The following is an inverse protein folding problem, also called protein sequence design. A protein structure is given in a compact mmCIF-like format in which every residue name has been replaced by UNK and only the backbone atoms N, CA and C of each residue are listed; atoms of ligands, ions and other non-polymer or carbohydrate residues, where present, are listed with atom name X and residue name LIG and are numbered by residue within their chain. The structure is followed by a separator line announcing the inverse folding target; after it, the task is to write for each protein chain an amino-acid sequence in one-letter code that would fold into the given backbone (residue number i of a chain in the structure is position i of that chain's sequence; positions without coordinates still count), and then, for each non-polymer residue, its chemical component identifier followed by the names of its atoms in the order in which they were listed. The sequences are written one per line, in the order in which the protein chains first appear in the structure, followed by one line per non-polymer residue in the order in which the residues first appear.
data_IF_724448993613
#
_entry.id   IF_724448993613
#
_cell.length_a   1.000
_cell.length_b   1.000
_cell.length_c   1.000
_cell.angle_alpha   90.00
_cell.angle_beta   90.00
_cell.angle_gamma   90.00
#
_symmetry.space_group_name_H-M   'P 1'
#
loop_
_entity.id
_entity.type
_entity.pdbx_description
1 polymer ?
#
# COMPACT_ATOMS: atom_id res chain seq x y z
N UNK A 1 12.05 2.21 9.21
CA UNK A 1 11.46 1.37 8.10
C UNK A 1 10.61 0.72 8.85
N UNK A 2 9.39 0.69 8.86
CA UNK A 2 8.31 -0.26 9.77
C UNK A 2 8.02 -1.73 8.67
N UNK A 3 8.31 -1.16 7.26
CA UNK A 3 8.76 -2.97 6.67
C UNK A 3 10.09 -3.89 7.23
N UNK A 4 11.22 -3.08 7.79
CA UNK A 4 12.37 -3.67 7.69
C UNK A 4 11.75 -4.28 9.33
N UNK A 5 11.03 -3.62 10.40
CA UNK A 5 10.82 -4.18 11.65
C UNK A 5 9.60 -4.71 11.78
N UNK A 6 8.33 -5.21 11.05
CA UNK A 6 7.68 -6.08 11.01
C UNK A 6 8.27 -7.29 10.01
N UNK A 7 9.14 -7.17 8.89
CA UNK A 7 9.86 -8.60 8.97
C UNK A 7 10.90 -9.01 9.85
N UNK A 8 11.33 -8.32 10.66
CA UNK A 8 12.48 -8.77 11.57
C UNK A 8 11.29 -9.74 12.67
N UNK A 9 10.25 -9.04 13.06
CA UNK A 9 9.39 -9.08 14.31
C UNK A 9 8.45 -10.44 13.86
N UNK A 10 8.28 -10.73 12.25
CA UNK A 10 7.54 -12.17 11.87
C UNK A 10 7.65 -12.92 11.18
N UNK A 11 8.61 -12.60 10.39
CA UNK A 11 9.55 -13.68 9.15
C UNK A 11 8.43 -13.02 8.26
N UNK A 12 7.80 -12.02 8.07
CA UNK A 12 6.81 -12.26 6.30
C UNK A 12 6.83 -10.10 6.23
N UNK A 13 6.36 -9.96 5.13
CA UNK A 13 5.86 -8.33 5.18
C UNK A 13 4.66 -7.99 5.29
N UNK A 14 4.43 -6.61 5.56
CA UNK A 14 2.70 -6.00 5.81
C UNK A 14 1.87 -6.48 5.09
N UNK A 15 1.91 -6.77 3.74
CA UNK A 15 0.82 -7.50 2.69
C UNK A 15 0.87 -9.14 2.80
N UNK A 16 1.84 -9.46 2.98
CA UNK A 16 1.71 -10.76 2.80
C UNK A 16 0.77 -11.44 4.65
N UNK A 17 0.79 -10.73 5.87
CA UNK A 17 -0.06 -10.54 6.77
C UNK A 17 -0.77 -10.33 6.77
N UNK A 18 -1.31 -9.34 6.40
CA UNK A 18 -2.56 -9.19 5.66
C UNK A 18 -3.20 -9.86 4.87
N UNK A 19 -2.69 -10.49 3.74
CA UNK A 19 -3.08 -11.49 3.07
C UNK A 19 -3.36 -12.73 3.48
N UNK A 20 -2.54 -13.27 4.41
CA UNK A 20 -2.93 -14.65 5.73
C UNK A 20 -4.01 -14.37 6.43
N UNK A 21 -4.44 -13.22 6.93
CA UNK A 21 -5.48 -12.82 7.99
C UNK A 21 -6.61 -12.23 6.99
N UNK A 22 -6.85 -12.42 5.87
CA UNK A 22 -7.77 -12.27 5.07
C UNK A 22 -8.54 -10.79 4.93
N UNK A 23 -7.39 -9.98 5.49
CA UNK A 23 -7.49 -8.39 5.10
C UNK A 23 -7.21 -7.88 3.88
N UNK A 24 -6.94 -8.81 3.15
CA UNK A 24 -6.84 -8.44 1.66
C UNK A 24 -8.10 -8.87 1.25
N UNK A 25 -8.72 -8.14 -0.36
CA UNK A 25 -9.95 -8.26 -1.01
C UNK A 25 -10.59 -7.03 -1.96
N UNK A 26 -11.61 -7.26 -2.15
CA UNK A 26 -12.30 -5.94 -2.83
C UNK A 26 -12.95 -5.11 -1.64
N UNK A 27 -13.22 -5.33 -0.48
CA UNK A 27 -13.59 -4.90 0.85
C UNK A 27 -12.52 -4.07 1.35
N UNK A 28 -11.31 -4.19 1.48
CA UNK A 28 -9.61 -3.56 1.56
C UNK A 28 -9.76 -2.43 0.83
N UNK A 29 -9.09 -1.44 1.13
CA UNK A 29 -8.42 -0.11 0.97
C UNK A 29 -6.96 0.25 1.66
N UNK A 30 -6.30 -0.02 0.93
CA UNK A 30 -4.32 0.19 1.59
C UNK A 30 -4.02 1.57 1.44
N UNK A 31 -4.03 2.40 2.24
CA UNK A 31 -3.46 3.36 2.32
C UNK A 31 -1.82 3.79 1.92
N UNK A 32 -1.13 4.68 1.33
CA UNK A 32 -0.28 5.19 0.70
C UNK A 32 0.90 4.04 0.30
N UNK A 33 0.92 2.99 0.20
CA UNK A 33 1.31 1.55 -0.48
C UNK A 33 2.90 1.95 -0.76
N UNK A 34 3.64 2.68 -0.16
CA UNK A 34 5.01 3.55 -0.69
C UNK A 34 5.84 2.28 -1.02
N UNK A 35 5.88 1.29 0.21
CA UNK A 35 7.22 0.74 0.38
C UNK A 35 6.80 -1.15 -0.45
N UNK A 36 5.59 -0.58 -1.22
CA UNK A 36 5.12 -1.72 -1.52
C UNK A 36 6.65 -2.99 -2.77
N UNK A 37 6.77 -4.01 -2.69
CA UNK A 37 7.83 -4.68 -3.67
C UNK A 37 6.57 -5.56 -4.64
N UNK A 38 7.32 -6.16 -5.92
CA UNK A 38 6.89 -6.20 -6.98
C UNK A 38 5.43 -7.49 -6.14
N UNK A 39 5.96 -8.31 -5.26
CA UNK A 39 5.45 -9.49 -5.01
C UNK A 39 3.93 -8.80 -4.40
N UNK A 40 3.99 -8.01 -3.02
CA UNK A 40 3.15 -7.56 -2.62
C UNK A 40 1.89 -6.83 -3.80
N UNK A 41 2.73 -6.24 -4.89
CA UNK A 41 1.57 -5.51 -5.80
C UNK A 41 0.67 -6.28 -6.41
N UNK A 42 1.02 -7.82 -6.85
CA UNK A 42 1.18 -8.96 -7.39
C UNK A 42 -0.36 -9.45 -6.38
N UNK A 43 -0.21 -9.47 -5.30
CA UNK A 43 -1.39 -9.80 -3.93
C UNK A 43 -2.59 -8.94 -3.89
N UNK A 44 -2.03 -7.72 -4.07
CA UNK A 44 -2.84 -6.37 -4.17
C UNK A 44 -3.64 -6.87 -5.35
N UNK A 45 -3.03 -6.79 -6.86
CA UNK A 45 -3.83 -6.93 -7.83
C UNK A 45 -5.02 -8.38 -8.12
N UNK A 46 -3.92 -9.21 -7.14
CA UNK A 46 -5.06 -10.48 -6.90
C UNK A 46 -6.19 -11.08 -6.47
N UNK A 47 -6.01 -9.77 -5.46
CA UNK A 47 -7.51 -9.95 -4.22
C UNK A 47 -8.36 -8.70 -4.55
N UNK A 48 -7.86 -7.81 -5.88
CA UNK A 48 -8.81 -7.00 -6.03
C UNK A 48 -8.48 -5.47 -4.79
N UNK A 49 -7.99 -5.86 -4.12
CA UNK A 49 -7.35 -4.51 -2.76
C UNK A 49 -7.42 -3.45 -3.35
N UNK A 50 -8.46 -2.20 -3.60
CA UNK A 50 -7.75 -0.84 -4.02
C UNK A 50 -6.51 -0.29 -3.11
N UNK A 51 -6.21 0.84 -3.64
CA UNK A 51 -4.81 1.61 -2.41
C UNK A 51 -5.58 3.16 -3.41
N UNK A 52 -5.27 3.22 -1.89
CA UNK A 52 -5.26 5.00 -1.74
C UNK A 52 -3.98 5.60 -1.31
N UNK A 53 -3.57 6.95 -2.84
CA UNK A 53 -2.47 7.79 -3.30
C UNK A 53 -3.10 8.81 -2.23
N UNK A 54 -1.78 9.24 -1.74
CA UNK A 54 -2.02 10.48 -0.52
C UNK A 54 -0.66 11.08 -0.56
N UNK A 55 -0.86 11.92 -1.67
CA UNK A 55 0.42 12.65 -2.04
C UNK A 55 0.62 13.78 -1.33
N UNK A 56 0.14 14.96 -0.40
CA UNK A 56 0.19 15.81 0.36
C UNK A 56 1.17 15.24 1.64
N UNK A 57 0.34 13.97 1.94
CA UNK A 57 1.24 13.64 3.44
C UNK A 57 2.08 13.01 3.39
N UNK A 58 2.69 12.26 2.15
CA UNK A 58 3.43 11.64 2.06
C UNK A 58 4.65 12.54 1.45
N UNK A 59 4.87 13.34 0.77
CA UNK A 59 5.72 14.54 0.47
C UNK A 59 5.90 15.43 2.19
N UNK A 60 4.60 15.62 3.06
CA UNK A 60 4.72 16.40 4.09
C UNK A 60 5.90 15.84 4.74
N UNK A 61 6.03 14.20 5.01
CA UNK A 61 6.79 13.35 6.05
C UNK A 61 7.74 12.84 5.61
N UNK A 62 8.00 13.45 4.23
CA UNK A 62 9.45 12.99 3.36
C UNK A 62 9.49 11.60 3.16
N UNK A 63 8.17 10.44 3.36
CA UNK A 63 8.47 9.03 3.16
C UNK A 63 8.30 9.21 1.94
N UNK A 64 8.01 9.07 1.00
CA UNK A 64 8.31 8.78 -0.79
C UNK A 64 6.92 9.08 -1.09
N UNK A 65 7.04 8.20 -2.75
CA UNK A 65 6.05 8.50 -3.66
C UNK A 65 5.33 6.90 -4.37
N UNK A 66 3.66 6.95 -4.27
CA UNK A 66 3.38 5.40 -4.95
C UNK A 66 3.51 5.84 -6.25
N UNK A 67 4.54 4.68 -6.64
CA UNK A 67 4.55 4.68 -7.85
C UNK A 67 3.41 4.48 -9.46
N UNK A 68 2.28 5.08 -9.23
CA UNK A 68 0.85 5.34 -9.14
C UNK A 68 0.72 4.63 -10.75
N UNK A 69 1.66 5.29 -11.69
CA UNK A 69 2.19 4.80 -13.07
C UNK A 69 1.67 3.03 -13.30
N UNK A 70 2.70 2.32 -12.26
CA UNK A 70 2.84 1.21 -12.26
C UNK A 70 1.62 0.19 -12.07
N UNK A 71 1.26 1.09 -10.89
CA UNK A 71 0.02 0.50 -10.06
C UNK A 71 -1.56 0.10 -11.14
N UNK A 72 -1.55 1.60 -12.20
CA UNK A 72 -2.48 1.53 -12.53
C UNK A 72 -2.26 0.66 -14.03
N UNK A 73 -1.44 0.42 -14.67
CA UNK A 73 -1.31 -0.49 -15.39
C UNK A 73 -1.08 -2.12 -15.30
N UNK A 74 -0.71 -2.33 -13.99
CA UNK A 74 -1.47 -3.57 -13.49
C UNK A 74 -2.69 -3.88 -12.98
N UNK A 75 -3.28 -2.70 -13.29
CA UNK A 75 -5.16 -2.81 -12.97
C UNK A 75 -5.49 -2.59 -11.61
N UNK A 76 -4.65 -2.34 -10.72
CA UNK A 76 -4.94 -1.91 -9.36
C UNK A 76 -6.02 -0.89 -9.72
N UNK A 77 -6.93 -0.98 -8.42
CA UNK A 77 -8.06 1.05 -8.63
C UNK A 77 -7.45 1.25 -7.31
N UNK A 78 -6.50 2.75 -8.04
CA UNK A 78 -6.19 3.83 -7.05
C UNK A 78 -6.83 4.73 -7.01
N UNK A 79 -7.53 5.06 -6.39
CA UNK A 79 -7.91 6.16 -5.71
C UNK A 79 -6.99 7.37 -5.09
N UNK A 80 -7.16 8.56 -4.81
CA UNK A 80 -6.79 9.68 -4.30
C UNK A 80 -7.41 10.12 -3.04
N UNK A 81 -6.43 10.49 -1.67
CA UNK A 81 -6.85 10.70 -0.09
C UNK A 81 -6.06 12.10 0.07
N UNK A 82 -6.77 12.51 1.19
CA UNK A 82 -6.25 13.71 1.63
C UNK A 82 -4.95 13.40 3.40
N UNK A 83 -5.18 11.72 3.67
CA UNK A 83 -4.71 11.47 5.01
C UNK A 83 -5.54 12.38 6.22
N UNK A 84 -4.91 13.55 6.06
CA UNK A 84 -5.19 14.43 7.05
C UNK A 84 -5.63 16.18 6.83
N UNK A 85 -5.86 16.95 7.12
CA UNK A 85 -6.44 18.16 7.14
C UNK A 85 -4.79 18.91 7.45
N UNK A 86 -4.29 19.17 6.52
CA UNK A 86 -3.05 19.86 5.79
C UNK A 86 -3.24 21.44 5.98
N UNK A 87 -3.14 21.96 7.23
CA UNK A 87 -4.01 23.35 7.49
C UNK A 87 -2.07 24.01 7.64
#
# INVERSE_FOLDING_TARGET
DDEAKIEAETGARVVDLLDKHGLTGPNSIFAHCISLNDHERDIVVKTGTQVVHNPSSNINNAVGILDVPDMLKRGVDVMLGTDSLSL
#
